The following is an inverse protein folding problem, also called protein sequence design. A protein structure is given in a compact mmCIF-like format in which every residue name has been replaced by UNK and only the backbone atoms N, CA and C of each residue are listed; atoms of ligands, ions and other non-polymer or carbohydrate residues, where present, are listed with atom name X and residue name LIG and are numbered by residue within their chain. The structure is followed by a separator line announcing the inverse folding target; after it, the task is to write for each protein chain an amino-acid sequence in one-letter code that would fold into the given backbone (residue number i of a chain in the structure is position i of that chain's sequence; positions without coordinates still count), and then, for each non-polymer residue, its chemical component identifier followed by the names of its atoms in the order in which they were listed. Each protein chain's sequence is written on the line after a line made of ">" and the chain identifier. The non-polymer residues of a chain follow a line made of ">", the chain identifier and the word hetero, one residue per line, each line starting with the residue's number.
data_IF_807793688383
#
_entry.id   IF_807793688383
#
_cell.length_a   1.000
_cell.length_b   1.000
_cell.length_c   1.000
_cell.angle_alpha   90.00
_cell.angle_beta   90.00
_cell.angle_gamma   90.00
#
_symmetry.space_group_name_H-M   'P 1'
#
loop_
_entity.id
_entity.type
_entity.pdbx_description
1 polymer ?
#
# COMPACT_ATOMS: atom_id res chain seq x y z
N UNK A 1 -4.22 11.75 -9.55
CA UNK A 1 -4.77 10.32 -9.68
C UNK A 1 -4.58 10.34 -8.19
N UNK A 2 -5.97 10.41 -7.71
CA UNK A 2 -6.51 10.42 -6.02
C UNK A 2 -5.54 9.62 -5.37
N UNK A 3 -4.98 9.27 -4.54
CA UNK A 3 -4.46 8.86 -3.64
C UNK A 3 -5.30 8.37 -2.30
N UNK A 4 -6.26 8.91 -2.55
CA UNK A 4 -6.70 8.97 -1.28
C UNK A 4 -7.52 7.80 -0.58
N UNK A 5 -7.66 6.59 -1.30
CA UNK A 5 -8.06 5.16 -0.91
C UNK A 5 -6.62 5.24 -0.19
N UNK A 6 -5.85 4.95 -0.81
CA UNK A 6 -4.36 4.33 0.51
C UNK A 6 -4.39 5.77 1.42
N UNK A 7 -4.32 6.58 1.38
CA UNK A 7 -4.21 7.61 2.45
C UNK A 7 -5.39 7.17 3.57
N UNK A 8 -6.36 6.68 3.47
CA UNK A 8 -7.38 6.26 4.02
C UNK A 8 -7.02 5.46 4.81
N UNK A 9 -5.91 4.39 3.88
CA UNK A 9 -6.03 2.60 4.53
C UNK A 9 -4.97 3.23 5.58
N UNK A 10 -3.62 3.76 5.06
CA UNK A 10 -2.54 4.45 6.00
C UNK A 10 -3.05 4.93 7.31
N UNK A 11 -4.03 5.95 7.12
CA UNK A 11 -4.61 6.72 8.07
C UNK A 11 -5.26 5.67 9.25
N UNK A 12 -6.08 4.49 8.70
CA UNK A 12 -6.53 3.66 9.90
C UNK A 12 -5.87 2.53 10.27
N UNK A 13 -4.05 2.20 9.59
CA UNK A 13 -2.96 1.86 10.15
C UNK A 13 -2.35 2.73 10.73
N UNK A 14 -2.46 3.94 10.83
CA UNK A 14 -1.52 5.18 12.04
C UNK A 14 -0.68 4.97 11.50
N UNK A 15 -0.46 5.11 9.62
CA UNK A 15 0.91 5.17 9.27
C UNK A 15 1.60 6.14 8.55
N UNK A 16 2.18 6.94 8.64
CA UNK A 16 2.68 8.00 7.66
C UNK A 16 4.36 7.95 6.92
N UNK A 17 3.84 8.25 5.68
CA UNK A 17 5.03 8.42 4.56
C UNK A 17 4.82 9.41 3.99
N UNK A 18 6.24 9.67 3.25
CA UNK A 18 6.37 10.77 2.38
C UNK A 18 5.46 10.68 0.98
N UNK A 19 5.15 11.50 0.48
CA UNK A 19 4.54 11.33 -0.75
C UNK A 19 5.22 10.33 -1.86
N UNK A 20 6.30 10.70 -1.92
CA UNK A 20 7.20 9.85 -2.78
C UNK A 20 7.10 8.30 -2.41
N UNK A 21 6.88 7.44 -1.05
CA UNK A 21 6.89 6.33 -0.50
C UNK A 21 5.01 5.95 -0.98
N UNK A 22 4.31 6.85 -0.48
CA UNK A 22 2.97 6.56 -0.45
C UNK A 22 2.80 6.20 -2.51
N UNK A 23 3.31 6.90 -3.36
CA UNK A 23 3.34 6.46 -4.84
C UNK A 23 3.83 5.24 -4.93
N UNK A 24 5.27 4.93 -4.13
CA UNK A 24 5.67 3.76 -4.31
C UNK A 24 4.81 2.09 -4.09
N UNK A 25 4.43 2.78 -2.71
CA UNK A 25 3.56 1.72 -2.01
C UNK A 25 2.54 1.67 -3.02
N UNK A 26 1.65 2.55 -3.52
CA UNK A 26 0.64 2.38 -4.47
C UNK A 26 0.96 1.68 -5.92
N UNK A 27 2.00 1.77 -6.23
CA UNK A 27 2.21 1.03 -7.26
C UNK A 27 2.87 -0.40 -7.53
N UNK A 28 3.43 -1.01 -6.05
CA UNK A 28 3.88 -2.17 -5.87
C UNK A 28 2.48 -2.79 -5.22
N UNK A 29 1.39 -1.91 -4.62
CA UNK A 29 0.28 -2.73 -3.76
C UNK A 29 -0.79 -3.38 -4.72
N UNK A 30 -0.60 -2.26 -6.09
CA UNK A 30 -1.50 -2.64 -7.46
C UNK A 30 -0.70 -3.58 -8.33
N UNK A 31 0.14 -3.57 -8.18
CA UNK A 31 1.23 -4.78 -8.82
C UNK A 31 1.01 -6.03 -8.26
N UNK A 32 1.17 -6.22 -7.11
CA UNK A 32 0.61 -7.44 -6.14
C UNK A 32 -0.45 -7.97 -6.24
N UNK A 33 -1.28 -7.12 -6.23
CA UNK A 33 -2.78 -7.63 -6.17
C UNK A 33 -3.43 -7.59 -7.74
N UNK A 34 -2.13 -7.60 -8.80
CA UNK A 34 -2.62 -7.81 -9.96
C UNK A 34 -4.03 -6.98 -10.83
N UNK A 35 -3.94 -5.76 -9.83
CA UNK A 35 -5.15 -4.51 -10.48
C UNK A 35 -4.56 -3.34 -11.34
N UNK A 36 -3.09 -3.87 -11.71
CA UNK A 36 -2.48 -3.11 -13.03
C UNK A 36 -3.17 -2.65 -14.29
N UNK A 37 -3.65 -1.61 -14.57
CA UNK A 37 -4.41 -1.36 -15.81
C UNK A 37 -5.87 -1.88 -15.62
N UNK A 38 -6.63 -2.15 -14.16
CA UNK A 38 -8.09 -2.03 -14.51
C UNK A 38 -8.66 -0.49 -14.63
N UNK A 39 -9.83 -0.51 -15.19
CA UNK A 39 -10.26 0.59 -15.47
C UNK A 39 -10.82 1.67 -13.84
N UNK A 40 -10.52 0.87 -12.92
CA UNK A 40 -11.19 1.48 -11.70
C UNK A 40 -10.03 0.74 -10.46
N UNK A 41 -8.89 1.10 -10.67
CA UNK A 41 -8.20 0.17 -10.03
C UNK A 41 -8.29 0.92 -8.61
N UNK A 42 -8.56 2.07 -8.14
CA UNK A 42 -9.01 2.85 -6.82
C UNK A 42 -10.19 1.89 -5.89
N UNK A 43 -11.45 1.98 -7.22
CA UNK A 43 -12.52 0.99 -6.80
C UNK A 43 -12.27 0.04 -6.15
N UNK A 44 -11.76 -0.96 -6.74
CA UNK A 44 -11.16 -2.58 -6.70
C UNK A 44 -10.41 -2.34 -5.13
N UNK A 45 -9.28 -1.46 -4.81
CA UNK A 45 -8.82 -1.76 -3.95
C UNK A 45 -9.55 -1.09 -2.80
N UNK A 46 -10.43 0.01 -3.10
CA UNK A 46 -11.74 0.41 -1.73
C UNK A 46 -12.98 -1.02 -1.35
N UNK A 47 -12.81 -1.46 -2.38
CA UNK A 47 -13.94 -2.78 -1.90
C UNK A 47 -12.99 -4.07 -1.40
N UNK A 48 -12.04 -4.04 -2.44
CA UNK A 48 -10.88 -5.43 -1.57
C UNK A 48 -10.75 -4.81 0.30
N UNK A 49 -10.94 -3.39 0.32
CA UNK A 49 -10.11 -3.12 1.75
C UNK A 49 -11.44 -3.39 2.54
N UNK A 50 -12.95 -3.14 2.31
CA UNK A 50 -14.10 -3.42 2.91
C UNK A 50 -13.99 -4.88 3.19
N UNK A 51 -13.61 -5.77 2.43
CA UNK A 51 -13.53 -7.13 2.30
C UNK A 51 -12.72 -7.77 3.85
N UNK A 52 -12.86 -8.40 5.23
CA UNK A 52 -12.17 -8.95 5.84
C UNK A 52 -11.24 -9.28 5.75
N UNK A 53 -11.05 -10.49 4.52
CA UNK A 53 -9.68 -11.35 4.18
C UNK A 53 -9.30 -10.50 3.25
N UNK A 54 -9.61 -9.78 2.34
CA UNK A 54 -9.15 -9.20 1.76
C UNK A 54 -8.26 -7.59 2.38
N UNK A 55 -8.56 -7.18 3.15
CA UNK A 55 -8.18 -6.36 4.52
C UNK A 55 -6.91 -6.40 5.03
N UNK A 56 -7.16 -7.79 5.43
CA UNK A 56 -5.92 -8.60 6.27
C UNK A 56 -4.75 -9.08 5.15
N UNK A 57 -4.88 -9.50 4.11
CA UNK A 57 -3.61 -9.14 2.92
C UNK A 57 -2.91 -7.90 2.41
N UNK A 58 -3.85 -6.84 2.53
CA UNK A 58 -3.19 -5.48 2.33
C UNK A 58 -2.56 -5.11 3.53
N UNK A 59 -2.95 -5.24 4.70
CA UNK A 59 -2.52 -4.95 5.90
C UNK A 59 -0.84 -5.62 5.90
N UNK A 60 -1.01 -6.77 5.51
CA UNK A 60 0.30 -7.80 5.84
C UNK A 60 1.21 -7.09 4.50
N UNK A 61 0.72 -7.33 3.64
CA UNK A 61 1.47 -6.50 2.67
C UNK A 61 2.15 -4.98 3.17
N UNK A 62 1.19 -4.62 3.33
CA UNK A 62 1.98 -2.81 3.89
C UNK A 62 2.90 -3.31 4.80
N UNK A 63 2.67 -3.63 5.82
CA UNK A 63 3.75 -4.04 6.95
C UNK A 63 5.39 -4.43 6.61
N UNK A 64 4.71 -5.47 5.32
CA UNK A 64 5.82 -6.11 5.02
C UNK A 64 6.82 -5.45 4.27
N UNK A 65 5.77 -4.91 3.26
CA UNK A 65 7.01 -3.53 2.92
C UNK A 65 7.66 -2.63 3.53
N UNK A 66 6.88 -2.43 4.28
CA UNK A 66 7.54 -1.45 5.54
C UNK A 66 8.73 -2.09 6.11
N UNK A 67 8.51 -2.86 6.37
CA UNK A 67 9.96 -3.89 7.29
C UNK A 67 11.12 -3.65 6.09
N UNK A 68 11.08 -4.18 4.88
CA UNK A 68 11.91 -4.59 3.81
C UNK A 68 12.38 -3.48 3.67
N UNK A 69 11.32 -1.68 3.31
CA UNK A 69 12.16 -0.58 3.43
C UNK A 69 12.79 -0.20 4.36
N UNK A 70 12.85 -0.34 5.68
CA UNK A 70 13.64 -0.21 7.04
C UNK A 70 14.53 -1.29 7.37
N UNK A 71 15.05 -2.10 6.44
CA UNK A 71 16.21 -2.88 5.95
C UNK A 71 16.90 -2.77 5.65
N UNK A 72 16.53 -2.32 4.55
CA UNK A 72 17.23 -1.10 3.25
C UNK A 72 17.62 -0.12 4.03
N UNK A 73 17.15 0.84 4.36
CA UNK A 73 18.05 2.07 4.57
C UNK A 73 18.85 1.68 5.97
N UNK A 74 18.96 0.67 6.78
CA UNK A 74 19.76 0.79 7.55
C UNK A 74 21.12 -0.67 7.07
N UNK A 75 21.17 -0.86 5.87
CA UNK A 75 21.97 -1.71 4.89
C UNK A 75 22.41 -0.45 4.35
N UNK A 76 22.08 0.80 3.58
CA UNK A 76 22.34 1.90 3.06
C UNK A 76 23.70 2.39 4.14
N UNK A 77 23.09 2.34 5.55
CA UNK A 77 24.04 3.14 6.35
C UNK A 77 25.38 2.18 7.07
N UNK A 78 25.57 1.18 6.74
CA UNK A 78 26.35 -0.03 6.69
C UNK A 78 27.66 -0.46 6.27
#
# INVERSE_FOLDING_TARGET
>A
MSLLVLDFILNNMRIWLSENEKRQLYNELISYFGIVGAMNECKILEDAWRDPFYRYEIENFIKSWLRKRRKETIEIYR
#
